data_IF_244999178554
#
_entry.id   IF_244999178554
#
_cell.length_a   1.000
_cell.length_b   1.000
_cell.length_c   1.000
_cell.angle_alpha   90.00
_cell.angle_beta   90.00
_cell.angle_gamma   90.00
#
_symmetry.space_group_name_H-M   'P 1'
#
loop_
_entity.id
_entity.type
_entity.pdbx_description
1 polymer ?
#
# COMPACT_ATOMS: atom_id res chain seq x y z
N UNK A 1 -15.44 19.62 23.69
CA UNK A 1 -14.14 20.36 24.30
C UNK A 1 -13.41 20.71 23.40
N UNK A 2 -13.19 22.02 23.76
CA UNK A 2 -11.85 22.65 23.30
C UNK A 2 -10.57 22.44 23.48
N UNK A 3 -9.18 22.06 23.32
CA UNK A 3 -8.24 21.57 23.62
C UNK A 3 -7.50 23.04 24.62
N UNK A 4 -7.54 22.67 25.92
CA UNK A 4 -6.64 23.47 27.29
C UNK A 4 -5.38 23.25 27.48
N UNK A 5 -4.65 22.71 26.63
CA UNK A 5 -3.45 22.56 26.68
C UNK A 5 -2.82 21.51 27.50
N UNK A 6 -1.68 21.01 27.57
CA UNK A 6 -0.84 19.94 27.37
C UNK A 6 -0.51 20.04 29.46
N UNK A 7 -0.98 18.64 29.81
CA UNK A 7 -0.67 18.56 30.89
C UNK A 7 1.01 17.59 31.46
N UNK A 8 1.67 17.51 30.47
CA UNK A 8 3.06 17.23 30.88
C UNK A 8 3.82 18.21 30.01
N UNK A 9 5.27 18.20 30.56
CA UNK A 9 6.30 18.35 29.83
C UNK A 9 7.16 17.60 29.65
N UNK A 10 6.77 16.09 29.46
CA UNK A 10 7.31 15.28 28.99
C UNK A 10 7.38 15.67 27.15
N UNK A 11 8.44 15.48 26.37
CA UNK A 11 8.24 15.21 24.61
C UNK A 11 8.46 14.35 24.32
N UNK A 12 8.04 13.80 22.97
CA UNK A 12 8.56 12.36 22.50
C UNK A 12 9.44 12.86 21.62
N UNK A 13 11.19 12.15 21.36
CA UNK A 13 11.91 12.39 20.34
C UNK A 13 11.27 11.61 19.05
N UNK A 14 11.42 12.20 18.20
CA UNK A 14 11.22 11.77 16.60
C UNK A 14 12.26 12.44 15.86
N UNK A 15 12.51 11.28 14.59
CA UNK A 15 13.60 11.49 14.05
C UNK A 15 13.50 12.76 13.39
N UNK A 16 14.49 13.59 12.82
CA UNK A 16 14.46 14.97 12.22
C UNK A 16 14.11 14.98 11.39
N UNK A 17 14.53 13.92 10.22
CA UNK A 17 14.03 13.50 9.19
C UNK A 17 12.37 13.37 8.72
N UNK A 18 12.04 13.00 9.89
CA UNK A 18 10.17 13.01 9.63
C UNK A 18 10.10 14.53 9.66
N UNK A 19 10.72 15.29 9.87
CA UNK A 19 9.92 16.59 9.89
C UNK A 19 10.36 17.43 8.36
N UNK A 20 11.94 17.18 8.35
CA UNK A 20 12.83 18.08 6.64
C UNK A 20 12.68 16.98 5.39
N UNK A 21 11.92 16.03 5.59
CA UNK A 21 11.91 15.39 4.21
C UNK A 21 10.46 14.33 4.22
N UNK A 22 10.23 13.85 5.62
CA UNK A 22 8.79 12.78 5.00
C UNK A 22 7.68 13.61 5.37
N UNK A 23 7.64 14.72 6.23
CA UNK A 23 6.10 14.96 5.92
C UNK A 23 5.93 16.24 5.62
N UNK A 24 6.98 17.17 4.84
CA UNK A 24 6.64 17.57 3.84
C UNK A 24 6.18 17.11 2.43
N UNK A 25 6.81 16.17 2.35
CA UNK A 25 6.20 15.15 0.86
C UNK A 25 4.79 14.46 1.34
N UNK A 26 3.82 14.85 2.20
CA UNK A 26 3.26 13.78 3.04
C UNK A 26 2.23 14.82 2.46
N UNK A 27 1.01 14.36 1.41
CA UNK A 27 0.11 14.90 0.65
C UNK A 27 -1.86 14.26 1.30
N UNK A 28 -1.43 12.79 1.83
CA UNK A 28 -2.72 12.40 2.12
C UNK A 28 -2.97 12.31 3.94
N UNK A 29 -3.81 13.06 4.45
CA UNK A 29 -4.25 13.26 5.79
C UNK A 29 -3.97 12.29 6.68
N UNK A 30 -4.78 10.82 5.69
CA UNK A 30 -4.69 9.30 6.36
C UNK A 30 -2.98 9.31 6.65
N UNK A 31 -1.79 9.36 5.88
CA UNK A 31 -1.00 9.03 5.96
C UNK A 31 0.13 9.74 7.25
N UNK A 32 -0.88 11.09 7.53
CA UNK A 32 0.26 11.78 8.35
C UNK A 32 -0.48 11.58 9.98
N UNK A 33 -1.50 11.19 9.91
CA UNK A 33 -2.25 10.74 11.22
C UNK A 33 -1.45 9.40 11.76
N UNK A 34 -1.76 8.39 10.65
CA UNK A 34 -1.02 7.22 10.69
C UNK A 34 0.34 7.20 11.34
N UNK A 35 1.22 7.84 10.55
CA UNK A 35 2.62 7.63 10.54
C UNK A 35 3.23 8.50 11.91
N UNK A 36 2.18 9.60 12.09
CA UNK A 36 2.38 10.18 13.57
C UNK A 36 1.95 9.36 14.71
N UNK A 37 1.17 8.91 14.71
CA UNK A 37 0.37 7.33 15.67
C UNK A 37 1.17 6.55 15.92
N UNK A 38 1.96 5.84 14.50
CA UNK A 38 2.27 4.40 14.58
C UNK A 38 4.08 5.42 15.72
N UNK A 39 4.63 6.08 15.22
CA UNK A 39 6.03 6.78 15.92
C UNK A 39 5.30 6.83 17.51
N UNK A 40 4.46 7.78 17.52
CA UNK A 40 3.83 7.90 18.94
C UNK A 40 3.93 6.47 19.66
N UNK A 41 3.01 5.84 19.04
CA UNK A 41 2.79 4.11 19.63
C UNK A 41 4.27 3.43 19.83
N UNK A 42 4.79 3.41 18.84
CA UNK A 42 6.48 2.80 19.01
C UNK A 42 7.27 3.09 19.99
N UNK A 43 7.13 4.77 20.45
CA UNK A 43 8.14 5.48 21.75
C UNK A 43 7.33 5.53 22.71
N UNK A 44 6.16 4.40 22.70
CA UNK A 44 5.49 3.81 24.53
C UNK A 44 5.63 2.35 24.57
N UNK A 45 6.20 1.84 23.36
CA UNK A 45 6.33 0.06 23.38
C UNK A 45 7.20 -0.32 24.20
N UNK A 46 6.92 -0.86 24.87
CA UNK A 46 8.79 -1.67 26.03
C UNK A 46 8.91 -2.85 25.58
N UNK A 47 10.16 -3.09 25.82
CA UNK A 47 10.42 -4.53 25.08
C UNK A 47 11.70 -4.57 24.06
N UNK A 48 12.14 -5.88 23.95
CA UNK A 48 13.38 -6.06 22.97
C UNK A 48 12.81 -5.16 21.93
N UNK A 49 13.87 -4.53 20.79
CA UNK A 49 13.86 -4.03 19.59
C UNK A 49 14.06 -5.44 18.74
N UNK A 50 12.97 -4.74 17.41
CA UNK A 50 12.48 -3.94 16.88
C UNK A 50 10.91 -3.84 17.53
N UNK A 51 10.73 -2.30 17.91
CA UNK A 51 9.35 -2.23 18.37
C UNK A 51 8.57 -1.83 17.09
N UNK A 52 7.24 -3.14 17.39
CA UNK A 52 6.69 -2.79 16.50
C UNK A 52 4.49 -2.64 16.90
N UNK A 53 4.16 -2.40 15.89
CA UNK A 53 2.64 -2.37 16.06
C UNK A 53 1.90 -3.10 15.19
N UNK A 54 0.97 -4.03 15.32
CA UNK A 54 0.65 -4.91 14.30
C UNK A 54 -1.24 -4.36 13.69
N UNK A 55 -1.63 -4.66 12.86
CA UNK A 55 -2.43 -4.02 12.29
C UNK A 55 -3.62 -3.98 13.29
N UNK A 56 -4.21 -5.05 13.78
CA UNK A 56 -5.15 -5.11 15.10
C UNK A 56 -5.04 -4.28 16.36
N UNK A 57 -3.82 -3.97 16.86
CA UNK A 57 -3.49 -2.76 17.96
C UNK A 57 -3.73 -1.65 17.40
N UNK A 58 -3.50 -1.21 15.80
CA UNK A 58 -3.63 -0.04 15.17
C UNK A 58 -5.13 0.23 15.16
N UNK A 59 -5.74 -0.77 14.74
CA UNK A 59 -7.10 -0.59 14.42
C UNK A 59 -8.06 -0.39 15.84
N UNK A 60 -7.55 -1.23 16.75
CA UNK A 60 -8.05 -1.11 18.34
C UNK A 60 -8.28 0.35 18.84
N UNK A 61 -6.97 0.89 18.59
CA UNK A 61 -6.48 2.39 19.17
C UNK A 61 -7.34 3.42 18.70
N UNK A 62 -8.39 3.72 19.97
CA UNK A 62 -9.34 4.47 20.11
C UNK A 62 -9.06 5.84 19.77
N UNK A 63 -7.76 6.60 19.81
CA UNK A 63 -7.63 7.79 19.60
C UNK A 63 -6.65 8.04 18.20
N UNK A 64 -6.07 6.83 17.46
CA UNK A 64 -6.51 7.26 15.55
C UNK A 64 -8.16 6.81 15.27
N UNK A 65 -8.35 6.18 15.77
CA UNK A 65 -9.78 6.13 14.76
C UNK A 65 -10.82 7.11 15.42
N UNK A 66 -10.46 7.45 16.47
CA UNK A 66 -10.88 9.27 16.74
C UNK A 66 -10.78 10.12 15.57
N UNK A 67 -9.57 9.96 15.73
CA UNK A 67 -8.56 10.78 14.46
C UNK A 67 -9.03 10.64 12.89
N UNK A 68 -9.06 9.12 12.84
CA UNK A 68 -9.13 8.73 11.26
C UNK A 68 -10.81 9.15 10.79
N UNK A 69 -11.51 8.75 11.94
CA UNK A 69 -12.97 9.60 11.56
C UNK A 69 -13.54 10.74 11.68
N UNK A 70 -12.52 11.72 11.74
CA UNK A 70 -12.69 13.09 11.45
C UNK A 70 -11.93 13.66 10.18
N UNK A 71 -11.59 12.90 9.34
CA UNK A 71 -11.21 12.94 7.80
C UNK A 71 -12.40 12.54 6.98
N UNK A 72 -13.38 11.52 7.30
CA UNK A 72 -14.17 11.33 6.41
C UNK A 72 -15.55 10.73 7.24
N UNK A 73 -16.83 11.20 6.74
CA UNK A 73 -18.05 10.67 7.55
C UNK A 73 -18.61 9.55 6.69
N UNK A 74 -17.95 9.20 5.33
CA UNK A 74 -18.71 7.80 4.60
C UNK A 74 -17.64 7.36 4.40
N UNK A 75 -16.09 7.41 5.04
CA UNK A 75 -14.97 6.25 4.38
C UNK A 75 -14.86 5.64 5.89
N UNK A 76 -15.22 4.61 6.25
CA UNK A 76 -15.02 3.79 7.56
C UNK A 76 -12.85 3.98 7.99
N UNK A 77 -13.29 4.37 9.57
CA UNK A 77 -11.59 4.25 10.12
C UNK A 77 -10.45 3.03 9.52
N UNK A 78 -11.09 2.10 9.15
CA UNK A 78 -10.55 0.79 8.65
C UNK A 78 -9.86 1.30 7.61
N UNK A 79 -10.57 1.53 6.59
CA UNK A 79 -10.29 2.01 5.17
C UNK A 79 -9.45 3.15 5.02
N UNK A 80 -9.31 4.22 6.11
CA UNK A 80 -8.83 5.12 5.95
C UNK A 80 -7.27 4.68 6.94
N UNK A 81 -7.11 4.00 7.55
CA UNK A 81 -6.36 2.84 8.25
C UNK A 81 -5.02 2.60 7.53
N UNK A 82 -5.74 1.65 6.55
CA UNK A 82 -5.04 1.02 5.31
C UNK A 82 -4.61 1.93 4.29
N UNK A 83 -4.81 2.53 3.86
CA UNK A 83 -4.39 3.78 2.57
C UNK A 83 -3.20 4.92 3.34
N UNK A 84 -3.54 4.89 4.71
CA UNK A 84 -2.85 5.46 5.64
C UNK A 84 -1.49 4.80 5.67
N UNK A 85 -1.72 3.52 6.19
CA UNK A 85 -0.16 2.92 6.20
C UNK A 85 -0.12 2.18 4.94
N UNK A 86 -0.55 2.05 3.77
CA UNK A 86 -0.26 1.90 2.38
C UNK A 86 0.93 3.35 1.90
N UNK A 87 0.40 3.91 1.98
CA UNK A 87 1.18 5.21 1.79
C UNK A 87 2.15 5.80 2.63
N UNK A 88 2.10 5.43 3.43
CA UNK A 88 3.62 5.21 4.58
C UNK A 88 4.47 4.24 4.21
N UNK A 89 4.36 3.21 3.90
CA UNK A 89 5.25 2.00 3.76
C UNK A 89 5.89 2.38 2.18
N UNK A 90 4.74 2.59 0.89
CA UNK A 90 5.49 2.98 -0.15
C UNK A 90 6.20 4.42 0.12
N UNK A 91 6.18 5.25 0.88
CA UNK A 91 7.09 6.09 1.04
C UNK A 91 8.71 5.69 1.77
N UNK A 92 8.10 4.26 2.26
CA UNK A 92 9.59 3.85 2.67
C UNK A 92 9.69 4.61 4.46
N UNK A 93 8.74 5.07 4.69
CA UNK A 93 8.69 5.48 6.45
C UNK A 93 8.16 4.51 7.49
N UNK A 94 7.47 3.75 6.91
CA UNK A 94 7.53 2.52 7.67
C UNK A 94 7.68 0.58 6.39
N UNK A 95 7.96 -0.26 7.50
CA UNK A 95 7.85 -1.59 6.93
C UNK A 95 6.52 -1.98 7.21
N UNK A 96 6.62 -3.36 6.34
CA UNK A 96 5.51 -3.99 6.66
C UNK A 96 5.68 -4.93 6.59
N UNK A 97 5.56 -5.93 7.49
CA UNK A 97 6.14 -7.24 7.32
C UNK A 97 5.14 -8.21 8.26
N UNK A 98 4.91 -9.59 7.30
CA UNK A 98 3.71 -10.61 7.64
C UNK A 98 4.40 -11.42 8.51
N UNK A 99 4.03 -12.04 9.57
CA UNK A 99 4.94 -12.83 10.04
C UNK A 99 3.45 -13.81 11.24
N UNK A 100 3.78 -15.08 11.59
CA UNK A 100 3.10 -15.75 12.66
C UNK A 100 3.31 -15.15 13.81
N UNK A 101 2.01 -15.16 14.36
CA UNK A 101 1.57 -15.08 15.56
C UNK A 101 0.23 -15.66 16.08
N UNK A 102 0.63 -16.61 16.86
CA UNK A 102 -0.07 -17.73 17.16
C UNK A 102 -0.53 -18.34 15.88
N UNK A 103 -0.09 -19.07 15.23
CA UNK A 103 -0.41 -19.90 14.17
C UNK A 103 -1.19 -19.20 13.08
N UNK A 104 -1.60 -17.79 13.14
CA UNK A 104 -1.92 -16.94 12.06
C UNK A 104 -0.85 -16.09 11.73
N UNK A 105 -1.06 -14.99 10.40
CA UNK A 105 -0.29 -14.39 9.56
C UNK A 105 -0.86 -13.10 10.24
N UNK A 106 -0.15 -12.24 11.00
CA UNK A 106 -0.15 -11.24 11.27
C UNK A 106 0.69 -9.57 10.52
N UNK A 107 -0.04 -9.21 10.32
CA UNK A 107 0.38 -7.62 9.58
C UNK A 107 1.05 -6.70 10.52
N UNK A 108 2.56 -6.87 10.64
CA UNK A 108 3.51 -5.53 11.41
C UNK A 108 3.92 -4.56 10.69
N UNK A 109 3.78 -3.72 11.23
CA UNK A 109 4.39 -2.12 10.90
C UNK A 109 5.70 -1.74 11.71
N UNK A 110 7.00 -1.63 11.78
CA UNK A 110 8.03 -1.13 11.94
C UNK A 110 8.28 0.21 11.73
N UNK A 111 9.15 1.59 12.63
CA UNK A 111 9.85 1.90 11.39
C UNK A 111 10.94 2.08 10.49
N UNK A 112 11.26 2.64 9.56
CA UNK A 112 12.16 1.98 8.19
C UNK A 112 13.63 2.73 9.19
N UNK A 113 14.27 2.00 9.55
CA UNK A 113 16.06 2.16 9.91
C UNK A 113 16.63 0.89 9.29
N UNK A 114 17.85 1.27 9.39
CA UNK A 114 18.77 0.04 9.12
C UNK A 114 18.57 -1.37 9.74
N UNK A 115 18.77 -0.57 11.07
CA UNK A 115 18.78 -2.47 12.01
C UNK A 115 17.30 -2.78 11.72
N UNK A 116 15.86 -2.19 11.34
CA UNK A 116 15.01 -2.58 11.31
C UNK A 116 14.48 -3.15 9.73
N UNK A 117 15.62 -2.84 9.18
CA UNK A 117 15.30 -3.74 7.56
C UNK A 117 15.89 -4.97 7.51
N UNK A 118 16.93 -5.01 8.64
CA UNK A 118 18.12 -6.41 8.78
C UNK A 118 17.22 -7.19 9.57
N UNK A 119 16.64 -6.93 10.70
CA UNK A 119 15.57 -7.61 11.26
C UNK A 119 14.34 -8.13 10.48
N UNK A 120 14.02 -7.28 9.43
CA UNK A 120 12.62 -7.60 9.12
C UNK A 120 12.60 -8.77 7.73
N UNK A 121 14.18 -8.97 7.16
CA UNK A 121 14.60 -10.01 6.54
C UNK A 121 14.57 -11.01 7.32
N UNK A 122 15.39 -10.59 8.55
CA UNK A 122 15.31 -12.24 9.36
C UNK A 122 14.19 -12.79 9.58
N UNK A 123 13.55 -12.16 9.93
CA UNK A 123 11.76 -12.38 10.38
C UNK A 123 11.25 -12.91 9.07
N UNK A 124 10.81 -12.28 7.94
CA UNK A 124 10.53 -13.00 6.87
C UNK A 124 11.22 -14.15 6.25
N UNK A 125 12.82 -14.09 6.71
CA UNK A 125 13.35 -15.67 6.18
C UNK A 125 12.85 -16.71 7.04
N UNK A 126 12.60 -16.16 8.40
CA UNK A 126 12.73 -17.43 9.41
C UNK A 126 10.82 -17.13 9.68
N UNK A 127 9.82 -17.03 9.18
CA UNK A 127 8.54 -17.31 8.94
C UNK A 127 8.51 -18.05 7.61
N UNK A 128 8.80 -17.87 6.38
CA UNK A 128 9.34 -18.73 5.52
C UNK A 128 9.68 -20.46 5.63
N UNK A 129 10.91 -20.24 6.47
CA UNK A 129 11.42 -21.58 7.33
C UNK A 129 10.58 -22.26 7.67
N UNK A 130 9.65 -22.02 8.58
CA UNK A 130 8.26 -22.77 9.55
C UNK A 130 7.40 -23.04 8.56
N UNK A 131 7.54 -22.69 7.40
CA UNK A 131 6.48 -23.22 6.35
C UNK A 131 6.54 -23.64 4.81
N UNK A 132 7.14 -25.16 5.03
CA UNK A 132 7.61 -25.82 3.77
C UNK A 132 6.78 -25.67 2.43
N UNK A 133 5.57 -25.21 2.46
CA UNK A 133 4.87 -25.44 1.30
C UNK A 133 4.94 -23.68 0.84
N UNK A 134 4.99 -23.20 2.10
CA UNK A 134 5.28 -21.35 1.52
C UNK A 134 6.86 -21.62 0.15
N UNK A 135 7.44 -22.21 0.47
CA UNK A 135 9.03 -22.51 -0.21
C UNK A 135 8.28 -22.42 -1.56
N UNK A 136 7.42 -23.84 -1.66
CA UNK A 136 7.10 -24.24 -3.12
C UNK A 136 5.94 -22.94 -3.89
N UNK A 137 5.80 -22.35 -3.28
CA UNK A 137 4.68 -20.81 -3.69
C UNK A 137 5.36 -20.00 -4.15
N UNK A 138 6.69 -19.68 -3.80
CA UNK A 138 7.56 -18.91 -3.82
C UNK A 138 8.44 -18.87 -5.19
N UNK A 139 8.45 -20.01 -5.70
CA UNK A 139 9.16 -19.94 -7.13
C UNK A 139 8.26 -19.07 -8.59
N UNK A 140 7.09 -18.71 -7.97
CA UNK A 140 5.72 -18.00 -8.32
C UNK A 140 5.27 -16.96 -7.48
N UNK A 141 5.26 -16.14 -7.44
CA UNK A 141 4.71 -14.71 -6.75
C UNK A 141 3.17 -15.25 -6.29
N UNK A 142 3.01 -15.75 -5.33
CA UNK A 142 2.03 -16.15 -5.14
C UNK A 142 0.88 -14.75 -4.85
N UNK A 143 -0.51 -15.39 -5.08
CA UNK A 143 -1.44 -14.14 -5.44
C UNK A 143 -1.70 -13.17 -4.84
N UNK A 144 -1.43 -12.99 -3.22
CA UNK A 144 -0.89 -12.28 -2.31
C UNK A 144 0.41 -11.24 -2.70
N UNK A 145 1.26 -11.79 -3.22
CA UNK A 145 2.86 -10.89 -3.55
C UNK A 145 2.34 -10.17 -4.52
N UNK A 146 1.54 -10.62 -5.89
CA UNK A 146 1.30 -10.33 -7.23
C UNK A 146 0.15 -9.24 -6.55
N UNK A 147 -0.70 -9.27 -5.92
CA UNK A 147 -1.48 -8.03 -5.74
C UNK A 147 -0.65 -6.99 -4.74
N UNK A 148 0.15 -7.31 -3.65
CA UNK A 148 1.06 -6.09 -3.00
C UNK A 148 1.71 -5.76 -4.03
N UNK A 149 2.40 -6.14 -5.23
CA UNK A 149 3.25 -5.75 -6.07
C UNK A 149 2.46 -5.07 -6.97
N UNK A 150 1.54 -5.26 -7.43
CA UNK A 150 0.35 -4.35 -8.23
C UNK A 150 -0.67 -3.21 -7.91
N UNK A 151 -1.24 -3.99 -7.19
CA UNK A 151 -2.39 -3.30 -6.35
C UNK A 151 -2.33 -2.40 -5.10
N UNK A 152 -2.04 -2.97 -4.15
CA UNK A 152 -2.07 -2.53 -2.88
C UNK A 152 -1.46 -3.43 -1.60
N UNK A 153 -1.48 -2.89 -0.35
CA UNK A 153 -1.35 -3.94 0.52
C UNK A 153 -2.56 -4.50 0.55
N UNK A 154 -2.23 -6.00 1.25
CA UNK A 154 -3.45 -6.76 2.03
C UNK A 154 -3.74 -6.52 3.11
N UNK A 155 -4.82 -6.02 3.45
CA UNK A 155 -5.10 -6.45 4.75
C UNK A 155 -5.37 -7.69 5.49
N UNK A 156 -5.95 -7.49 6.45
CA UNK A 156 -6.56 -8.95 6.84
C UNK A 156 -7.89 -9.67 6.28
N UNK A 157 -9.06 -8.87 6.28
CA UNK A 157 -9.93 -8.69 5.81
C UNK A 157 -9.96 -8.82 4.08
N UNK A 158 -9.17 -8.31 3.49
CA UNK A 158 -8.79 -8.84 1.81
C UNK A 158 -8.24 -10.09 1.90
N UNK A 159 -7.33 -10.05 2.94
CA UNK A 159 -6.40 -11.44 2.66
C UNK A 159 -7.71 -12.81 2.82
N UNK A 160 -8.38 -12.62 3.66
CA UNK A 160 -9.89 -13.91 3.23
C UNK A 160 -10.65 -13.48 2.60
N UNK A 161 -10.78 -12.30 1.85
CA UNK A 161 -11.57 -12.42 0.35
C UNK A 161 -10.53 -12.68 -0.68
N UNK A 162 -9.57 -12.61 -0.85
CA UNK A 162 -8.42 -13.26 -1.65
C UNK A 162 -8.51 -14.78 -1.68
N UNK A 163 -8.32 -15.30 -0.40
CA UNK A 163 -8.42 -16.85 -0.47
C UNK A 163 -10.10 -17.63 -0.66
N UNK A 164 -11.02 -16.58 -0.39
CA UNK A 164 -12.24 -16.86 -0.76
C UNK A 164 -12.28 -17.25 -2.62
N UNK A 165 -11.44 -15.98 -3.04
CA UNK A 165 -11.41 -16.28 -4.89
C UNK A 165 -10.57 -17.06 -4.60
N UNK A 166 -9.51 -17.42 -4.63
CA UNK A 166 -8.61 -18.81 -4.85
C UNK A 166 -9.47 -19.86 -4.92
N UNK A 167 -9.92 -19.96 -3.67
CA UNK A 167 -11.02 -21.21 -3.99
C UNK A 167 -12.30 -21.46 -5.07
N UNK A 168 -12.89 -19.86 -5.04
CA UNK A 168 -13.68 -19.90 -6.46
C UNK A 168 -13.56 -19.59 -7.58
N UNK A 169 -12.25 -19.26 -7.77
CA UNK A 169 -11.62 -18.79 -9.48
C UNK A 169 -10.55 -19.36 -9.51
N UNK A 170 -10.27 -20.13 -10.91
CA UNK A 170 -8.80 -20.39 -11.81
C UNK A 170 -7.79 -19.57 -11.55
N UNK A 171 -6.66 -19.99 -10.74
CA UNK A 171 -5.50 -18.84 -10.69
C UNK A 171 -4.95 -18.35 -11.62
N UNK A 172 -5.03 -18.18 -12.72
CA UNK A 172 -4.71 -17.68 -14.06
C UNK A 172 -5.99 -16.43 -14.03
N UNK A 173 -7.32 -16.73 -13.81
CA UNK A 173 -8.05 -15.67 -14.15
C UNK A 173 -7.93 -14.43 -12.89
N UNK A 174 -7.75 -14.86 -11.96
CA UNK A 174 -7.63 -13.83 -10.73
C UNK A 174 -5.96 -12.76 -11.07
N UNK A 175 -5.23 -13.66 -11.71
CA UNK A 175 -3.85 -12.95 -11.97
C UNK A 175 -4.05 -11.71 -13.20
N UNK A 176 -4.99 -12.30 -14.81
CA UNK A 176 -5.27 -11.60 -15.54
C UNK A 176 -6.13 -10.45 -15.41
N UNK A 177 -7.43 -10.70 -14.16
CA UNK A 177 -7.94 -9.89 -13.63
C UNK A 177 -7.35 -8.76 -12.93
N UNK A 178 -6.25 -8.82 -12.10
CA UNK A 178 -5.54 -8.13 -11.65
C UNK A 178 -4.29 -6.87 -12.50
N UNK A 179 -4.18 -7.98 -13.50
CA UNK A 179 -3.92 -6.91 -15.05
C UNK A 179 -4.63 -6.24 -15.60
N UNK A 180 -5.88 -6.93 -15.68
CA UNK A 180 -6.81 -5.81 -16.12
C UNK A 180 -7.17 -4.30 -14.90
N UNK A 181 -7.12 -4.73 -14.06
CA UNK A 181 -7.17 -3.40 -13.03
C UNK A 181 -5.93 -2.74 -12.75
N UNK A 182 -5.04 -3.10 -13.64
CA UNK A 182 -3.78 -2.43 -13.63
C UNK A 182 -3.94 -1.42 -15.09
N UNK A 183 -4.12 -1.81 -16.10
CA UNK A 183 -4.26 -1.20 -17.12
C UNK A 183 -5.22 -0.40 -17.31
N UNK A 184 -6.88 -0.45 -16.33
CA UNK A 184 -7.70 -0.09 -16.73
C UNK A 184 -7.78 1.52 -14.95
N UNK A 185 -6.10 1.48 -14.70
CA UNK A 185 -5.70 2.35 -13.61
C UNK A 185 -6.78 2.31 -12.44
N UNK A 186 -7.53 1.08 -12.21
CA UNK A 186 -8.30 0.91 -11.40
C UNK A 186 -8.10 -0.36 -10.42
N UNK A 187 -7.20 0.44 -9.42
CA UNK A 187 -6.35 -0.74 -8.91
C UNK A 187 -7.07 -0.81 -7.58
N UNK A 188 -7.59 -1.56 -7.60
CA UNK A 188 -8.62 -2.25 -6.16
C UNK A 188 -9.21 -3.23 -6.73
N UNK A 189 -9.78 -4.15 -5.52
CA UNK A 189 -9.99 -5.50 -5.11
C UNK A 189 -11.39 -5.72 -5.85
N UNK A 190 -12.20 -4.65 -5.09
CA UNK A 190 -13.53 -4.56 -5.65
C UNK A 190 -13.82 -4.96 -6.71
N UNK A 191 -12.76 -4.01 -7.95
CA UNK A 191 -12.55 -3.80 -9.35
C UNK A 191 -12.32 -5.32 -9.66
N UNK A 192 -11.08 -5.91 -9.12
CA UNK A 192 -10.78 -7.45 -9.63
C UNK A 192 -11.92 -8.24 -9.57
N UNK A 193 -12.67 -8.08 -8.15
CA UNK A 193 -13.98 -8.89 -8.01
C UNK A 193 -15.49 -9.03 -9.05
N UNK A 194 -15.31 -7.97 -9.57
CA UNK A 194 -16.16 -7.23 -10.52
C UNK A 194 -16.05 -8.09 -11.70
N UNK A 195 -14.82 -8.05 -11.80
CA UNK A 195 -14.05 -8.76 -13.65
C UNK A 195 -14.15 -9.83 -13.13
N UNK A 196 -14.17 -10.20 -12.12
CA UNK A 196 -13.83 -12.31 -11.91
C UNK A 196 -15.57 -12.49 -12.36
N UNK A 197 -16.42 -11.81 -11.45
CA UNK A 197 -17.75 -12.10 -11.58
C UNK A 197 -18.34 -12.03 -12.68
N UNK A 198 -18.05 -10.80 -13.67
CA UNK A 198 -18.68 -10.52 -14.91
C UNK A 198 -17.71 -12.27 -15.93
N UNK A 199 -16.60 -12.47 -16.00
CA UNK A 199 -15.62 -13.45 -16.53
C UNK A 199 -16.93 -14.78 -16.25
N UNK A 200 -16.80 -15.15 -14.85
CA UNK A 200 -17.74 -16.25 -14.71
C UNK A 200 -19.10 -16.29 -15.17
N UNK A 201 -19.79 -14.88 -15.08
CA UNK A 201 -21.24 -15.01 -15.73
C UNK A 201 -21.93 -14.99 -17.49
N UNK A 202 -20.38 -14.56 -17.98
CA UNK A 202 -20.81 -13.97 -19.40
C UNK A 202 -19.45 -15.15 -20.18
N UNK A 203 -18.52 -16.24 -19.83
CA UNK A 203 -17.19 -16.52 -20.22
C UNK A 203 -16.34 -15.53 -19.68
N UNK A 204 -15.01 -15.93 -20.54
CA UNK A 204 -13.93 -14.86 -20.24
C UNK A 204 -13.63 -14.26 -22.11
N UNK A 205 -14.50 -13.17 -21.89
CA UNK A 205 -13.99 -12.53 -23.16
C UNK A 205 -12.56 -11.52 -22.80
N UNK A 206 -11.14 -11.84 -23.26
CA UNK A 206 -10.11 -10.88 -23.11
C UNK A 206 -10.62 -9.88 -24.14
N UNK A 207 -10.40 -9.23 -23.79
CA UNK A 207 -10.53 -7.71 -24.68
C UNK A 207 -9.85 -7.89 -25.64
N UNK A 208 -9.71 -7.77 -27.02
CA UNK A 208 -8.48 -8.26 -28.36
C UNK A 208 -7.88 -6.81 -27.70
N UNK A 209 -6.47 -7.53 -27.55
CA UNK A 209 -5.37 -6.66 -27.42
C UNK A 209 -5.40 -5.77 -28.13
N UNK A 210 -5.70 -4.01 -27.79
CA UNK A 210 -5.69 -3.43 -28.35
C UNK A 210 -4.19 -3.09 -28.90
N UNK A 211 -4.05 -2.89 -30.33
CA UNK A 211 -2.77 -2.74 -30.91
C UNK A 211 -2.19 -0.74 -30.40
N UNK A 212 -1.16 -0.90 -29.40
CA UNK A 212 -0.99 0.19 -29.34
C UNK A 212 -1.15 0.87 -30.57
N UNK A 213 -2.12 2.16 -30.17
CA UNK A 213 -2.27 3.28 -31.41
C UNK A 213 -0.42 3.66 -31.51
N UNK A 214 -0.19 3.34 -32.76
CA UNK A 214 1.50 4.03 -33.06
C UNK A 214 0.82 5.93 -32.67
N UNK A 215 0.98 6.18 -31.69
CA UNK A 215 1.34 8.16 -31.29
C UNK A 215 1.72 8.68 -32.35
N UNK A 216 0.35 8.99 -33.38
CA UNK A 216 0.16 10.02 -34.20
C UNK A 216 0.95 10.92 -34.15
N UNK A 217 2.42 11.22 -34.18
CA UNK A 217 3.18 12.50 -33.62
C UNK A 217 3.02 13.60 -34.96
N UNK A 218 2.57 13.21 -36.19
CA UNK A 218 1.70 14.49 -36.94
C UNK A 218 0.76 14.95 -36.40
N UNK A 219 -0.35 14.75 -35.39
CA UNK A 219 -1.75 15.15 -34.63
C UNK A 219 -1.12 16.04 -33.79
N UNK A 220 0.11 16.27 -33.04
CA UNK A 220 0.61 16.96 -31.94
C UNK A 220 1.59 18.20 -32.94
N UNK A 221 1.94 17.47 -34.06
CA UNK A 221 2.86 18.56 -34.74
C UNK A 221 2.86 19.61 -35.70
N UNK A 222 1.40 19.33 -36.25
CA UNK A 222 0.50 19.87 -36.67
C UNK A 222 -0.59 20.80 -36.30
N UNK A 223 -1.14 20.22 -35.25
CA UNK A 223 -2.11 20.98 -34.47
C UNK A 223 -1.94 22.48 -34.31
N UNK A 224 -3.10 22.90 -33.02
CA UNK A 224 -3.39 24.27 -33.31
C UNK A 224 -1.77 24.19 -31.70
N UNK A 225 -1.34 23.90 -31.26
CA UNK A 225 0.26 23.69 -30.61
C UNK A 225 1.11 23.21 -31.38
N UNK A 226 1.02 23.44 -32.59
CA UNK A 226 2.26 22.83 -33.63
C UNK A 226 3.86 24.21 -33.31
N UNK A 227 3.45 25.01 -33.31
CA UNK A 227 4.19 26.58 -33.49
C UNK A 227 5.01 26.76 -31.53
N UNK A 228 4.77 26.32 -30.70
CA UNK A 228 5.26 26.17 -29.71
C UNK A 228 6.40 25.37 -29.39
N UNK A 229 6.34 23.70 -30.46
CA UNK A 229 7.67 23.21 -30.36
C UNK A 229 8.75 23.26 -31.63
N UNK A 230 8.58 24.85 -32.34
CA UNK A 230 9.02 25.20 -33.52
C UNK A 230 10.30 26.02 -33.13
N UNK A 231 10.10 26.87 -31.67
CA UNK A 231 10.68 27.95 -31.13
C UNK A 231 11.69 27.32 -30.41
N UNK A 232 12.53 26.10 -30.07
CA UNK A 232 12.95 25.34 -29.55
C UNK A 232 14.36 25.02 -30.14
N UNK A 233 14.25 25.02 -31.74
CA UNK A 233 15.51 24.96 -31.95
C UNK A 233 16.50 25.45 -33.06
N UNK A 234 15.99 27.21 -32.71
CA UNK A 234 17.04 28.08 -33.41
C UNK A 234 17.69 28.70 -32.00
N UNK A 235 18.53 28.06 -31.45
CA UNK A 235 19.71 28.69 -30.74
C UNK A 235 21.04 27.79 -30.94
N UNK A 236 21.32 27.70 -31.67
CA UNK A 236 22.66 27.14 -31.98
C UNK A 236 23.40 27.61 -33.03
N UNK A 237 23.89 28.79 -33.19
CA UNK A 237 24.77 29.39 -33.91
C UNK A 237 25.10 31.00 -33.56
N UNK A 238 25.90 31.17 -32.61
CA UNK A 238 26.99 32.14 -32.40
C UNK A 238 27.95 31.60 -31.60
#
# INVERSE_FOLDING_TARGET
MPFTGFTTDKLIGLPPELFSEVIPAITLPSELKVTLHVFYRLSRTRGAPPRRASWDELLADRSLRRGLRALSKLRPPEELLAEGLDAAVRRMTLLHIVIPDDGRAANWYVVNTATNRLWAEQASAAARALDPQQQLADERPGLIGLYEQNIGLVTPMLLDELREAEEQYPQHWIEDAMREAVRANARSWRYIRKVLERWAANGRQLPPDKPERPIDIEKYTNGQYGDLFRRGSDTSDL
#
